data_IF_355283794591
#
_entry.id   IF_355283794591
#
_cell.length_a   1.000
_cell.length_b   1.000
_cell.length_c   1.000
_cell.angle_alpha   90.00
_cell.angle_beta   90.00
_cell.angle_gamma   90.00
#
_symmetry.space_group_name_H-M   'P 1'
#
loop_
_entity.id
_entity.type
_entity.pdbx_description
1 polymer ?
#
# COMPACT_ATOMS: atom_id res chain seq x y z
N UNK A 1 20.73 7.44 27.70
CA UNK A 1 19.81 7.78 26.15
C UNK A 1 18.90 6.56 26.21
N UNK A 2 17.39 6.58 26.50
CA UNK A 2 16.61 5.35 26.13
C UNK A 2 16.75 5.14 24.47
N UNK A 3 16.45 4.05 24.44
CA UNK A 3 16.38 2.88 23.30
C UNK A 3 15.18 2.96 22.93
N UNK A 4 14.41 3.54 21.40
CA UNK A 4 13.11 3.30 21.40
C UNK A 4 12.98 2.40 20.66
N UNK A 5 12.21 1.19 20.73
CA UNK A 5 12.56 0.18 19.93
C UNK A 5 11.33 0.82 18.57
N UNK A 6 10.56 1.35 18.07
CA UNK A 6 10.14 1.81 17.14
C UNK A 6 9.44 3.38 17.31
N UNK A 7 10.11 3.92 15.73
CA UNK A 7 9.92 5.76 15.87
C UNK A 7 9.70 5.46 14.46
N UNK A 8 8.66 6.82 14.31
CA UNK A 8 7.43 6.75 13.18
C UNK A 8 8.71 8.57 12.66
N UNK A 9 9.10 8.05 11.31
CA UNK A 9 9.75 9.11 10.49
C UNK A 9 9.30 9.23 9.27
N UNK A 10 9.05 10.48 9.19
CA UNK A 10 8.01 10.99 7.71
C UNK A 10 7.30 10.36 7.20
N UNK A 11 6.11 9.57 8.20
CA UNK A 11 5.54 8.72 8.07
C UNK A 11 5.79 7.19 8.35
N UNK A 12 6.98 6.74 8.46
CA UNK A 12 7.56 5.25 7.93
C UNK A 12 8.31 4.78 9.40
N UNK A 13 7.55 3.73 9.61
CA UNK A 13 8.25 3.19 10.91
C UNK A 13 9.71 2.55 10.90
N UNK A 14 10.06 3.00 11.67
CA UNK A 14 11.88 2.98 11.55
C UNK A 14 11.99 2.02 13.21
N UNK A 15 12.30 0.62 12.89
CA UNK A 15 12.55 0.00 13.97
C UNK A 15 13.50 -0.28 14.20
N UNK A 16 14.09 -0.69 15.51
CA UNK A 16 15.55 -1.02 15.77
C UNK A 16 16.23 -1.92 15.44
N UNK A 17 15.21 -3.08 14.82
CA UNK A 17 15.48 -4.14 14.03
C UNK A 17 15.69 -4.10 12.32
N UNK A 18 15.42 -2.89 11.66
CA UNK A 18 15.26 -2.53 10.61
C UNK A 18 14.26 -3.63 9.86
N UNK A 19 13.15 -3.95 10.55
CA UNK A 19 12.30 -4.76 9.82
C UNK A 19 11.13 -4.09 9.23
N UNK A 20 11.63 -3.91 7.80
CA UNK A 20 10.83 -3.86 6.79
C UNK A 20 9.12 -4.08 6.56
N UNK A 21 9.33 -5.54 6.96
CA UNK A 21 7.91 -6.27 6.92
C UNK A 21 6.41 -5.40 7.66
N UNK A 22 6.70 -4.78 8.95
CA UNK A 22 6.03 -4.39 9.87
C UNK A 22 5.37 -2.89 8.83
N UNK A 23 6.47 -2.03 8.17
CA UNK A 23 6.07 -0.74 7.52
C UNK A 23 5.20 -1.73 6.00
N UNK A 24 5.64 -2.33 5.28
CA UNK A 24 4.69 -2.75 4.29
C UNK A 24 3.60 -3.09 4.87
N UNK A 25 3.07 -3.70 6.03
CA UNK A 25 2.09 -4.08 6.49
C UNK A 25 0.96 -3.21 6.96
N UNK A 26 1.83 -2.02 7.47
CA UNK A 26 0.95 -0.97 7.57
C UNK A 26 -0.01 -0.14 6.65
N UNK A 27 0.92 -0.26 5.36
CA UNK A 27 0.53 0.38 4.36
C UNK A 27 -0.11 -0.24 3.15
N UNK A 28 -0.09 -1.70 3.55
CA UNK A 28 -1.23 -2.61 2.75
C UNK A 28 -2.47 -2.00 3.68
N UNK A 29 -2.80 -2.47 4.48
CA UNK A 29 -3.75 -1.64 5.31
C UNK A 29 -4.73 -0.24 5.04
N UNK A 30 -3.20 0.96 4.92
CA UNK A 30 -3.54 2.13 4.75
C UNK A 30 -4.03 2.02 2.82
N UNK A 31 -3.63 1.40 1.69
CA UNK A 31 -3.95 0.88 0.65
C UNK A 31 -5.23 0.83 0.74
N UNK A 32 -5.64 -0.63 1.31
CA UNK A 32 -6.82 -1.42 1.66
C UNK A 32 -8.12 -0.24 2.03
N UNK A 33 -7.78 0.82 3.17
CA UNK A 33 -8.35 1.66 3.14
C UNK A 33 -9.10 2.45 2.15
N UNK A 34 -8.08 3.18 1.60
CA UNK A 34 -7.91 4.20 0.38
C UNK A 34 -8.95 3.65 -0.18
N UNK A 35 -8.42 2.24 -1.16
CA UNK A 35 -9.51 0.89 -1.88
C UNK A 35 -10.53 1.00 -1.58
N UNK A 36 -11.15 0.35 -0.45
CA UNK A 36 -12.72 0.70 0.18
C UNK A 36 -13.55 1.68 0.15
N UNK A 37 -12.47 2.95 0.43
CA UNK A 37 -13.49 4.71 0.44
C UNK A 37 -13.70 4.45 -1.55
N UNK A 38 -12.88 3.95 -2.25
CA UNK A 38 -12.99 4.33 -3.94
C UNK A 38 -13.64 3.03 -4.53
N UNK A 39 -14.10 2.06 -3.48
CA UNK A 39 -14.46 0.67 -3.91
C UNK A 39 -15.92 1.25 -4.81
N UNK A 40 -16.32 2.10 -4.46
CA UNK A 40 -18.19 2.28 -5.08
C UNK A 40 -17.92 3.05 -6.57
N UNK A 41 -16.81 3.66 -6.66
CA UNK A 41 -16.30 4.03 -8.23
C UNK A 41 -15.86 3.57 -9.03
N UNK A 42 -14.45 2.58 -8.49
CA UNK A 42 -13.89 1.52 -9.03
C UNK A 42 -14.73 0.20 -9.57
N UNK A 43 -16.03 0.00 -8.97
CA UNK A 43 -16.82 -0.62 -9.55
C UNK A 43 -18.07 -0.34 -10.16
N UNK A 44 -18.14 1.09 -10.54
CA UNK A 44 -19.63 1.22 -10.90
C UNK A 44 -18.77 1.02 -12.70
N UNK A 45 -19.82 1.14 -13.49
CA UNK A 45 -20.30 1.30 -15.12
C UNK A 45 -19.76 2.64 -15.61
N UNK A 46 -20.13 3.50 -14.58
CA UNK A 46 -20.30 5.17 -15.38
C UNK A 46 -18.90 5.63 -15.64
N UNK A 47 -17.77 4.95 -15.07
CA UNK A 47 -16.29 5.46 -15.49
C UNK A 47 -15.81 4.45 -16.44
N UNK A 48 -15.10 5.18 -16.98
CA UNK A 48 -14.19 4.15 -18.05
C UNK A 48 -12.98 3.29 -17.33
N UNK A 49 -12.87 2.07 -17.75
CA UNK A 49 -11.03 1.48 -17.34
C UNK A 49 -10.51 2.34 -17.18
N UNK A 50 -10.00 3.20 -18.31
CA UNK A 50 -8.67 4.11 -18.38
C UNK A 50 -8.97 4.70 -16.75
N UNK A 51 -10.19 5.62 -16.76
CA UNK A 51 -10.18 6.42 -15.53
C UNK A 51 -9.93 5.92 -14.43
N UNK A 52 -10.64 4.39 -14.07
CA UNK A 52 -10.00 3.53 -13.17
C UNK A 52 -9.19 3.57 -12.34
N UNK A 53 -8.46 2.60 -13.80
CA UNK A 53 -6.65 2.53 -13.86
C UNK A 53 -5.91 3.77 -13.67
N UNK A 54 -6.23 5.11 -13.81
CA UNK A 54 -5.43 6.69 -13.73
C UNK A 54 -5.86 6.93 -11.95
N UNK A 55 -7.29 6.91 -11.54
CA UNK A 55 -7.92 6.66 -10.33
C UNK A 55 -6.58 5.66 -9.13
N UNK A 56 -6.56 4.29 -9.86
CA UNK A 56 -5.64 3.61 -8.89
C UNK A 56 -3.90 3.68 -8.60
N UNK A 57 -3.33 4.08 -9.96
CA UNK A 57 -2.53 4.35 -10.01
C UNK A 57 -1.60 5.96 -9.61
N UNK A 58 -2.87 6.89 -9.06
CA UNK A 58 -2.61 8.34 -8.53
C UNK A 58 -3.10 7.95 -7.19
N UNK A 59 -3.89 7.58 -6.58
CA UNK A 59 -4.64 7.70 -4.94
C UNK A 59 -3.99 6.14 -4.54
N UNK A 60 -4.26 5.29 -5.28
CA UNK A 60 -4.24 3.86 -4.06
C UNK A 60 -2.56 3.38 -4.16
N UNK A 61 -1.91 3.11 -5.52
CA UNK A 61 -0.24 2.44 -5.84
C UNK A 61 0.42 3.44 -5.02
N UNK A 62 -0.17 4.86 -4.79
CA UNK A 62 1.46 5.32 -4.46
C UNK A 62 0.75 5.30 -2.38
N UNK A 63 0.38 5.14 -1.88
CA UNK A 63 -0.27 4.71 -0.74
C UNK A 63 0.48 3.15 -0.08
N UNK A 64 0.47 2.37 -1.24
CA UNK A 64 1.02 0.99 -1.23
C UNK A 64 2.44 1.01 -1.22
N UNK A 65 3.05 1.47 -2.01
CA UNK A 65 4.56 1.79 -2.59
C UNK A 65 4.99 2.98 -2.69
N UNK A 66 4.87 3.86 -1.44
CA UNK A 66 5.80 4.66 -1.10
C UNK A 66 6.98 4.19 -0.30
N UNK A 67 8.01 5.09 -0.72
CA UNK A 67 9.24 4.49 0.12
C UNK A 67 9.89 2.92 -0.06
N UNK A 68 9.12 2.12 -0.94
CA UNK A 68 9.29 0.95 -1.44
C UNK A 68 10.85 0.76 -1.88
N UNK A 69 11.42 2.03 -2.31
CA UNK A 69 13.13 1.87 -2.63
C UNK A 69 14.02 1.20 -1.57
N UNK A 70 13.55 1.63 -0.04
CA UNK A 70 14.16 1.13 0.96
C UNK A 70 13.97 0.06 1.86
N UNK A 71 12.66 -0.76 1.33
CA UNK A 71 12.38 -1.72 1.14
C UNK A 71 13.10 -3.00 1.29
N UNK A 72 13.46 -3.98 2.24
CA UNK A 72 14.09 -5.08 2.57
C UNK A 72 12.99 -6.46 2.09
N UNK A 73 12.71 -6.08 0.69
CA UNK A 73 11.29 -7.13 0.64
C UNK A 73 11.80 -8.47 0.57
N UNK A 74 10.92 -9.08 1.13
CA UNK A 74 10.53 -10.53 1.59
C UNK A 74 9.73 -11.18 0.97
N UNK A 75 10.04 -12.76 0.34
CA UNK A 75 9.12 -12.94 -0.63
C UNK A 75 7.70 -12.89 -0.01
N UNK A 76 7.26 -13.19 0.89
CA UNK A 76 6.20 -13.07 1.77
C UNK A 76 5.57 -11.38 1.85
N UNK A 77 6.07 -10.84 1.68
CA UNK A 77 5.71 -9.16 1.40
C UNK A 77 5.26 -9.39 0.18
N UNK A 78 6.58 -9.75 -1.14
CA UNK A 78 6.10 -9.66 -2.08
C UNK A 78 4.66 -10.33 -2.82
N UNK A 79 4.65 -11.34 -2.33
CA UNK A 79 2.88 -11.93 -2.61
C UNK A 79 2.12 -10.73 -1.80
N UNK A 80 2.08 -10.54 -0.42
CA UNK A 80 1.22 -9.64 -0.12
C UNK A 80 0.90 -8.59 -1.26
N UNK A 81 1.67 -7.89 -1.15
CA UNK A 81 1.77 -6.75 -2.35
C UNK A 81 1.04 -7.17 -3.46
N UNK A 82 1.32 -8.42 -4.05
CA UNK A 82 0.63 -9.25 -5.33
C UNK A 82 -1.34 -8.99 -5.34
N UNK A 83 -1.27 -9.52 -3.79
CA UNK A 83 -2.60 -10.08 -3.75
C UNK A 83 -3.39 -8.80 -3.34
N UNK A 84 -2.90 -7.50 -3.17
CA UNK A 84 -3.38 -5.89 -3.06
C UNK A 84 -3.50 -5.67 -4.24
N UNK A 85 -2.56 -5.70 -4.66
CA UNK A 85 -2.49 -5.25 -6.17
C UNK A 85 -3.89 -5.93 -7.37
N UNK A 86 -3.54 -7.12 -7.46
CA UNK A 86 -4.66 -8.25 -8.02
C UNK A 86 -6.18 -8.02 -7.40
N UNK A 87 -6.19 -7.95 -6.36
CA UNK A 87 -7.81 -7.79 -5.89
C UNK A 87 -8.37 -6.10 -6.48
N UNK A 88 -7.71 -5.17 -6.45
CA UNK A 88 -8.42 -4.10 -6.97
C UNK A 88 -8.08 -3.74 -8.79
N UNK A 89 -7.12 -4.47 -9.16
CA UNK A 89 -7.37 -4.70 -10.59
C UNK A 89 -8.54 -5.74 -10.80
N UNK A 90 -8.83 -6.64 -10.87
CA UNK A 90 -10.31 -7.61 -10.83
C UNK A 90 -11.06 -6.83 -10.53
N UNK A 91 -11.25 -5.88 -9.86
CA UNK A 91 -12.52 -4.76 -10.02
C UNK A 91 -12.46 -3.66 -10.75
N UNK A 92 -11.58 -2.72 -11.34
CA UNK A 92 -11.67 -2.15 -11.97
C UNK A 92 -12.02 -2.44 -13.70
#
# INVERSE_FOLDING_TARGET
>A
MKAVEEFVYLGSLVTADNDTSRDIQRRIVAGNRAYFGLRRTLRSSKFRRHTKLAIYKTLIRPVVLYEHETWTLRAEDQRALGVSEGKVLCTI
#
